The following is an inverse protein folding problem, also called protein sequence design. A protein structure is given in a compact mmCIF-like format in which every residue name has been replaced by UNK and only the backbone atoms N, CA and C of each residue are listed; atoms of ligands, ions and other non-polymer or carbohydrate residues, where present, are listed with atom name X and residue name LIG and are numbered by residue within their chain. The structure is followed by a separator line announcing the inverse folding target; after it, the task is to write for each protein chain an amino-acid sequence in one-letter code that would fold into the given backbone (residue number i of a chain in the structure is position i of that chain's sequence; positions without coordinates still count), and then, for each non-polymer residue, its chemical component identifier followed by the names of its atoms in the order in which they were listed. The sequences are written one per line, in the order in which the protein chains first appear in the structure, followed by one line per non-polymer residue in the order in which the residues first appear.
data_IF_531118770657
#
_entry.id   IF_531118770657
#
_cell.length_a   1.000
_cell.length_b   1.000
_cell.length_c   1.000
_cell.angle_alpha   90.00
_cell.angle_beta   90.00
_cell.angle_gamma   90.00
#
_symmetry.space_group_name_H-M   'P 1'
#
loop_
_entity.id
_entity.type
_entity.pdbx_description
1 polymer ?
#
# COMPACT_ATOMS: atom_id res chain seq x y z
N UNK A 1 -3.53 -14.36 -1.19
CA UNK A 1 -3.50 -13.54 0.39
C UNK A 1 -2.29 -12.87 0.50
N UNK A 2 -2.08 -11.51 0.23
CA UNK A 2 -1.02 -11.36 0.47
C UNK A 2 -1.51 -9.84 1.00
N UNK A 3 -2.90 -9.06 0.60
CA UNK A 3 -3.31 -8.13 1.40
C UNK A 3 -3.15 -7.86 2.90
N UNK A 4 -3.62 -9.53 3.22
CA UNK A 4 -4.62 -9.49 4.48
C UNK A 4 -2.67 -9.32 5.25
N UNK A 5 -1.55 -10.15 4.85
CA UNK A 5 -0.36 -10.12 5.37
C UNK A 5 0.73 -8.53 5.48
N UNK A 6 -0.01 -7.64 4.37
CA UNK A 6 0.80 -6.09 4.14
C UNK A 6 -0.45 -5.42 5.12
N UNK A 7 -1.57 -5.66 5.29
CA UNK A 7 -2.11 -4.74 6.51
C UNK A 7 -1.93 -5.13 7.55
N UNK A 8 -1.21 -6.25 7.93
CA UNK A 8 -0.59 -6.68 9.35
C UNK A 8 1.15 -6.10 9.59
N UNK A 9 2.05 -5.99 8.84
CA UNK A 9 3.50 -6.29 8.70
C UNK A 9 3.14 -4.83 8.12
N UNK A 10 2.28 -3.87 7.40
CA UNK A 10 3.16 -2.39 6.62
C UNK A 10 2.08 -1.36 6.98
N UNK A 11 2.03 -0.55 7.82
CA UNK A 11 1.54 0.60 8.39
C UNK A 11 0.88 1.34 7.68
N UNK A 12 1.42 2.22 6.42
CA UNK A 12 1.20 2.52 5.10
C UNK A 12 -0.13 1.96 4.26
N UNK A 13 -0.31 0.69 3.86
CA UNK A 13 -1.61 -0.30 3.27
C UNK A 13 -2.37 -0.24 4.48
N UNK A 14 -1.97 -0.28 5.80
CA UNK A 14 -2.95 -0.18 6.64
C UNK A 14 -3.85 1.02 6.86
N UNK A 15 -3.40 1.97 7.17
CA UNK A 15 -4.14 3.48 6.38
C UNK A 15 -4.82 3.54 5.47
N UNK A 16 -4.00 3.30 4.28
CA UNK A 16 -5.30 3.03 2.85
C UNK A 16 -6.46 2.16 2.99
N UNK A 17 -6.61 0.95 3.69
CA UNK A 17 -7.00 0.37 4.30
C UNK A 17 -8.27 1.11 4.91
N UNK A 18 -7.84 1.33 5.96
CA UNK A 18 -8.77 2.31 6.86
C UNK A 18 -9.68 3.42 6.04
N UNK A 19 -8.71 4.17 5.40
CA UNK A 19 -9.57 5.55 4.86
C UNK A 19 -10.54 4.79 4.00
N UNK A 20 -10.24 3.62 3.19
CA UNK A 20 -11.09 2.95 2.21
C UNK A 20 -12.44 2.61 2.79
N UNK A 21 -12.50 2.08 3.77
CA UNK A 21 -13.35 1.39 4.68
C UNK A 21 -13.94 3.04 5.64
N UNK A 22 -13.44 3.93 5.63
CA UNK A 22 -14.43 5.22 6.36
C UNK A 22 -14.55 5.84 5.13
N UNK A 23 -14.51 5.60 3.98
CA UNK A 23 -14.95 5.71 2.52
C UNK A 23 -16.80 5.05 2.44
N UNK A 24 -16.87 3.93 3.62
CA UNK A 24 -17.92 2.85 2.41
C UNK A 24 -17.72 2.21 1.46
N UNK A 25 -16.29 1.88 1.19
CA UNK A 25 -16.50 0.87 0.19
C UNK A 25 -16.21 -0.40 0.80
N UNK A 26 -16.58 -1.43 -0.43
CA UNK A 26 -16.86 -2.60 -0.21
C UNK A 26 -15.00 -3.59 0.37
N UNK A 27 -14.99 -4.32 0.88
CA UNK A 27 -14.21 -4.91 1.26
C UNK A 27 -13.38 -5.41 0.53
N UNK A 28 -13.87 -6.20 -0.37
CA UNK A 28 -13.02 -6.41 -1.74
C UNK A 28 -12.09 -5.34 -2.39
N UNK A 29 -12.80 -4.56 -2.24
CA UNK A 29 -12.16 -3.42 -3.60
C UNK A 29 -11.34 -3.06 -2.66
N UNK A 30 -11.57 -2.33 -1.78
CA UNK A 30 -9.91 -1.80 -0.66
C UNK A 30 -8.89 -2.48 -0.73
N UNK A 31 -8.87 -4.36 -0.65
CA UNK A 31 -7.86 -5.29 -1.09
C UNK A 31 -7.42 -5.50 -1.98
N UNK A 32 -8.44 -4.86 -3.35
CA UNK A 32 -7.51 -4.48 -5.16
C UNK A 32 -7.05 -3.69 -4.70
N UNK A 33 -7.53 -2.27 -4.12
CA UNK A 33 -6.44 -0.88 -4.21
C UNK A 33 -5.19 -1.19 -3.70
N UNK A 34 -5.16 -2.13 -2.41
CA UNK A 34 -4.37 -1.89 -1.60
C UNK A 34 -3.37 -3.16 -2.49
N UNK A 35 -3.44 -3.79 -3.10
CA UNK A 35 -2.65 -4.50 -4.30
C UNK A 35 -1.87 -3.77 -4.97
N UNK A 36 -2.72 -3.12 -6.12
CA UNK A 36 -1.94 -2.74 -6.72
C UNK A 36 -1.27 -1.62 -6.45
N UNK A 37 -1.36 -0.52 -5.45
CA UNK A 37 -0.25 0.16 -4.49
C UNK A 37 0.49 -0.67 -4.39
N UNK A 38 0.57 -1.77 -3.75
CA UNK A 38 2.12 -2.39 -3.51
C UNK A 38 3.16 -2.89 -4.97
N UNK A 39 2.45 -3.17 -6.06
CA UNK A 39 2.85 -3.32 -7.50
C UNK A 39 3.52 -2.20 -7.67
N UNK A 40 2.73 -0.41 -7.35
CA UNK A 40 3.46 0.76 -7.94
C UNK A 40 4.36 0.85 -7.00
N UNK A 41 4.27 0.72 -5.58
CA UNK A 41 5.90 1.10 -5.09
C UNK A 41 7.27 0.43 -5.89
N UNK A 42 6.51 -1.01 -5.56
CA UNK A 42 7.71 -1.98 -6.11
C UNK A 42 8.49 -1.57 -7.22
N UNK A 43 7.41 -1.18 -8.60
CA UNK A 43 7.80 -0.38 -9.49
C UNK A 43 8.55 0.24 -9.84
N UNK A 44 7.90 1.41 -8.98
CA UNK A 44 9.08 2.70 -8.65
C UNK A 44 10.16 2.57 -8.13
N UNK A 45 10.45 1.90 -6.57
CA UNK A 45 11.63 1.57 -5.96
C UNK A 45 12.59 0.69 -7.55
N UNK A 46 12.22 -0.23 -8.03
CA UNK A 46 12.90 -0.73 -9.34
C UNK A 46 13.22 0.35 -10.56
N UNK A 47 12.60 1.20 -10.55
CA UNK A 47 12.99 2.38 -11.64
C UNK A 47 14.22 3.50 -11.04
N UNK A 48 14.05 3.65 -9.67
CA UNK A 48 14.51 4.46 -8.91
C UNK A 48 15.85 3.87 -8.23
N UNK A 49 15.77 3.07 -8.39
CA UNK A 49 17.21 1.71 -8.33
C UNK A 49 17.37 1.79 -6.49
N UNK A 50 15.99 2.10 -5.61
CA UNK A 50 16.22 2.23 -4.12
C UNK A 50 16.46 1.53 -3.36
N UNK A 51 16.79 1.32 -2.70
CA UNK A 51 16.87 0.37 -1.71
C UNK A 51 15.41 -0.05 -0.56
N UNK A 52 15.13 -1.18 -0.57
CA UNK A 52 14.14 -1.93 0.02
C UNK A 52 13.87 -0.98 1.28
N UNK A 53 14.84 -0.89 2.63
CA UNK A 53 14.38 0.26 3.63
C UNK A 53 14.10 1.58 3.64
N UNK A 54 13.88 2.20 2.37
CA UNK A 54 13.19 3.22 2.46
C UNK A 54 11.85 3.16 1.48
N UNK A 55 11.25 1.85 2.08
CA UNK A 55 9.76 1.50 1.08
C UNK A 55 9.43 2.30 1.99
N UNK A 56 8.72 1.79 3.65
CA UNK A 56 8.03 2.60 4.11
C UNK A 56 8.07 4.29 4.25
N UNK A 57 9.30 5.24 3.50
CA UNK A 57 9.19 6.69 3.36
C UNK A 57 8.48 6.45 1.83
N UNK A 58 8.72 5.66 0.76
CA UNK A 58 8.30 5.86 -0.37
C UNK A 58 7.02 5.79 -0.67
N UNK A 59 6.58 4.71 0.33
CA UNK A 59 4.96 4.37 0.55
C UNK A 59 3.72 5.45 1.00
N UNK A 60 4.47 6.08 2.48
CA UNK A 60 4.00 7.20 2.93
C UNK A 60 4.02 8.95 1.95
N UNK A 61 5.11 8.96 0.94
CA UNK A 61 4.93 9.90 0.42
C UNK A 61 3.81 9.72 -1.19
N UNK A 62 3.00 8.61 -0.98
CA UNK A 62 1.76 8.32 -2.00
C UNK A 62 0.77 8.78 -1.07
N UNK A 63 0.95 9.66 0.03
CA UNK A 63 -0.74 10.13 0.65
C UNK A 63 -1.10 11.55 0.05
N UNK A 64 -0.40 11.96 -0.48
CA UNK A 64 -0.66 13.46 -1.18
C UNK A 64 -1.51 13.60 -2.60
#
# INVERSE_FOLDING_TARGET
MATLVATRHNPAVKAIYERLLNQGKKKKIALVVCMRHLIIWLNKMLADNIPWEQMDVCAAATET
#
